data_IF_765098114856
#
_entry.id   IF_765098114856
#
_cell.length_a   1.000
_cell.length_b   1.000
_cell.length_c   1.000
_cell.angle_alpha   90.00
_cell.angle_beta   90.00
_cell.angle_gamma   90.00
#
_symmetry.space_group_name_H-M   'P 1'
#
loop_
_entity.id
_entity.type
_entity.pdbx_description
1 polymer ?
#
# COMPACT_ATOMS: atom_id res chain seq x y z
N UNK A 1 -45.80 -77.54 38.28
CA UNK A 1 -44.68 -77.17 37.32
C UNK A 1 -43.35 -77.13 38.34
N UNK A 2 -42.95 -78.80 38.07
CA UNK A 2 -41.76 -78.75 38.53
C UNK A 2 -40.15 -77.84 38.50
N UNK A 3 -40.08 -77.19 39.29
CA UNK A 3 -38.67 -75.93 39.22
C UNK A 3 -37.93 -76.85 38.82
N UNK A 4 -37.17 -76.74 37.70
CA UNK A 4 -35.74 -77.48 37.26
C UNK A 4 -34.69 -76.23 38.15
N UNK A 5 -34.05 -77.09 39.05
CA UNK A 5 -32.82 -76.18 39.42
C UNK A 5 -31.73 -75.55 38.35
N UNK A 6 -31.59 -74.27 38.25
CA UNK A 6 -30.96 -74.15 37.22
C UNK A 6 -29.47 -73.81 37.31
N UNK A 7 -28.43 -73.83 36.43
CA UNK A 7 -27.01 -73.40 37.30
C UNK A 7 -27.03 -71.86 37.22
N UNK A 8 -25.73 -71.32 37.85
CA UNK A 8 -25.53 -69.96 37.27
C UNK A 8 -25.56 -69.22 36.06
N UNK A 9 -24.68 -70.79 34.94
CA UNK A 9 -24.48 -70.05 33.51
C UNK A 9 -25.57 -70.17 32.84
N UNK A 10 -26.60 -71.29 33.19
CA UNK A 10 -28.28 -71.54 32.71
C UNK A 10 -29.10 -70.36 32.94
N UNK A 11 -28.83 -69.84 34.24
CA UNK A 11 -29.50 -68.47 34.63
C UNK A 11 -29.09 -66.97 33.90
N UNK A 12 -27.77 -67.31 33.58
CA UNK A 12 -27.21 -65.85 32.72
C UNK A 12 -28.15 -66.48 31.65
N UNK A 13 -28.05 -67.53 30.69
CA UNK A 13 -28.45 -67.22 29.72
C UNK A 13 -29.75 -67.66 29.76
N UNK A 14 -30.42 -67.20 30.40
CA UNK A 14 -31.62 -67.15 30.50
C UNK A 14 -32.26 -65.88 30.07
N UNK A 15 -31.66 -64.90 31.11
CA UNK A 15 -31.78 -63.67 31.01
C UNK A 15 -31.61 -62.69 30.12
N UNK A 16 -30.22 -63.20 29.28
CA UNK A 16 -29.65 -63.31 27.97
C UNK A 16 -30.44 -63.11 26.58
N UNK A 17 -31.05 -64.12 27.37
CA UNK A 17 -32.20 -64.77 25.61
C UNK A 17 -33.19 -63.84 25.90
N UNK A 18 -34.30 -63.41 27.13
CA UNK A 18 -35.12 -62.54 27.03
C UNK A 18 -34.91 -61.10 26.78
N UNK A 19 -33.59 -60.77 27.22
CA UNK A 19 -33.25 -59.48 26.90
C UNK A 19 -33.03 -59.37 25.43
N UNK A 20 -32.49 -60.09 24.62
CA UNK A 20 -31.99 -60.28 23.30
C UNK A 20 -33.16 -60.23 22.22
N UNK A 21 -34.23 -61.22 22.89
CA UNK A 21 -35.45 -61.29 22.28
C UNK A 21 -36.28 -60.17 22.08
N UNK A 22 -36.59 -59.37 23.25
CA UNK A 22 -37.13 -58.31 23.41
C UNK A 22 -37.41 -57.32 22.16
N UNK A 23 -37.94 -57.02 21.39
CA UNK A 23 -38.22 -55.96 20.70
C UNK A 23 -37.79 -54.45 21.11
N UNK A 24 -37.84 -53.72 22.15
CA UNK A 24 -37.76 -52.76 22.86
C UNK A 24 -36.67 -52.73 23.03
N UNK A 25 -35.84 -53.75 24.03
CA UNK A 25 -34.57 -53.70 24.53
C UNK A 25 -33.19 -53.86 23.25
N UNK A 26 -33.80 -54.32 22.37
CA UNK A 26 -32.75 -54.34 21.01
C UNK A 26 -32.77 -52.52 20.48
N UNK A 27 -33.56 -52.26 20.60
CA UNK A 27 -33.49 -50.58 20.10
C UNK A 27 -34.01 -49.38 20.75
N UNK A 28 -33.07 -49.35 21.91
CA UNK A 28 -33.34 -48.40 22.70
C UNK A 28 -32.69 -46.92 22.32
N UNK A 29 -33.71 -46.11 22.93
CA UNK A 29 -32.78 -44.33 22.76
C UNK A 29 -32.76 -43.97 24.58
N UNK A 30 -31.55 -43.96 24.68
CA UNK A 30 -31.71 -43.20 26.78
C UNK A 30 -31.10 -42.65 26.46
N UNK A 31 -31.10 -41.64 27.60
CA UNK A 31 -30.67 -40.01 27.76
C UNK A 31 -29.99 -40.20 28.72
N UNK A 32 -29.05 -39.26 28.80
CA UNK A 32 -28.30 -39.57 30.07
C UNK A 32 -26.84 -39.22 30.34
N UNK A 33 -25.97 -38.59 31.37
CA UNK A 33 -24.80 -38.37 31.60
C UNK A 33 -23.74 -39.24 31.58
N UNK A 34 -22.60 -38.74 30.47
CA UNK A 34 -21.54 -39.57 30.30
C UNK A 34 -20.52 -39.64 31.65
N UNK A 35 -20.38 -40.80 32.23
CA UNK A 35 -19.62 -40.71 33.38
C UNK A 35 -18.52 -41.80 33.15
N UNK A 36 -17.39 -42.45 33.95
CA UNK A 36 -16.25 -42.81 33.85
C UNK A 36 -15.32 -42.72 32.38
N UNK A 37 -15.42 -42.04 31.58
CA UNK A 37 -14.86 -42.69 30.06
C UNK A 37 -14.10 -42.83 29.95
N UNK A 38 -13.52 -43.98 29.16
CA UNK A 38 -12.31 -44.39 29.03
C UNK A 38 -12.16 -45.17 27.40
N UNK A 39 -11.29 -44.36 26.48
CA UNK A 39 -10.74 -45.29 25.81
C UNK A 39 -9.78 -45.92 25.59
N UNK A 40 -9.95 -47.18 25.20
CA UNK A 40 -9.07 -48.06 24.80
C UNK A 40 -8.79 -48.32 23.69
N UNK A 41 -7.35 -48.98 23.90
CA UNK A 41 -6.09 -49.07 22.58
C UNK A 41 -6.34 -49.61 21.60
N UNK A 42 -7.70 -50.66 21.70
CA UNK A 42 -8.36 -51.38 20.62
C UNK A 42 -9.26 -50.58 19.43
N UNK A 43 -9.59 -49.26 20.19
CA UNK A 43 -10.43 -48.66 19.18
C UNK A 43 -11.85 -48.09 19.77
N UNK A 44 -11.99 -49.21 21.21
CA UNK A 44 -13.34 -49.48 21.88
C UNK A 44 -13.60 -48.47 22.48
N UNK A 45 -14.83 -48.03 23.10
CA UNK A 45 -15.21 -46.57 24.28
C UNK A 45 -16.10 -47.32 25.09
N UNK A 46 -15.50 -47.43 26.22
CA UNK A 46 -16.21 -47.80 27.50
C UNK A 46 -16.45 -46.46 28.37
N UNK A 47 -17.66 -46.31 28.99
CA UNK A 47 -18.50 -45.35 29.82
C UNK A 47 -19.62 -45.80 30.64
N UNK A 48 -19.94 -45.38 31.52
CA UNK A 48 -21.08 -45.10 31.74
C UNK A 48 -22.28 -44.20 31.79
N UNK A 49 -23.62 -44.57 31.59
CA UNK A 49 -24.22 -43.47 31.14
C UNK A 49 -25.80 -43.18 32.91
N UNK A 50 -25.04 -42.37 33.19
CA UNK A 50 -25.99 -41.99 34.52
C UNK A 50 -27.09 -40.83 34.16
N UNK A 51 -28.25 -41.03 35.12
CA UNK A 51 -29.49 -39.99 35.34
C UNK A 51 -29.36 -39.97 36.65
N UNK A 52 -30.70 -39.23 37.58
CA UNK A 52 -30.63 -39.03 38.95
C UNK A 52 -30.63 -40.35 39.66
N UNK A 53 -31.13 -41.39 39.15
CA UNK A 53 -31.62 -42.21 40.55
C UNK A 53 -30.86 -43.83 40.00
N UNK A 54 -29.66 -43.77 38.77
CA UNK A 54 -29.39 -44.74 37.91
C UNK A 54 -28.13 -44.79 37.42
N UNK A 55 -27.37 -45.87 37.05
CA UNK A 55 -26.36 -45.33 36.03
C UNK A 55 -26.36 -47.30 35.60
N UNK A 56 -26.05 -47.10 33.88
CA UNK A 56 -26.00 -48.56 33.22
C UNK A 56 -24.42 -48.22 32.45
N UNK A 57 -23.96 -49.48 32.49
CA UNK A 57 -22.62 -49.33 31.62
C UNK A 57 -22.78 -49.62 30.29
N UNK A 58 -22.16 -48.89 29.06
CA UNK A 58 -21.89 -48.65 28.22
C UNK A 58 -20.69 -48.90 27.59
N UNK A 59 -21.44 -49.96 25.94
CA UNK A 59 -19.42 -49.80 25.14
C UNK A 59 -20.48 -49.16 23.81
N UNK A 60 -18.85 -48.61 23.11
CA UNK A 60 -19.17 -48.39 21.81
C UNK A 60 -18.22 -49.03 20.68
N UNK A 61 -18.50 -49.97 19.67
CA UNK A 61 -17.46 -50.62 19.45
C UNK A 61 -16.82 -49.79 18.42
N UNK A 62 -15.59 -50.15 17.57
CA UNK A 62 -14.70 -49.31 16.87
C UNK A 62 -15.25 -49.15 15.73
N UNK A 63 -16.34 -49.70 15.01
CA UNK A 63 -16.73 -49.72 13.96
C UNK A 63 -17.70 -48.60 13.77
N UNK A 64 -18.83 -48.12 14.99
CA UNK A 64 -19.40 -47.49 15.36
C UNK A 64 -18.57 -45.83 15.90
N UNK A 65 -17.80 -46.36 16.62
CA UNK A 65 -16.52 -45.23 17.03
C UNK A 65 -16.26 -44.36 16.05
N UNK A 66 -15.88 -44.80 15.26
CA UNK A 66 -15.39 -44.25 13.96
C UNK A 66 -16.07 -43.01 13.03
N UNK A 67 -17.68 -43.49 13.32
CA UNK A 67 -18.71 -42.41 12.61
C UNK A 67 -19.24 -41.51 13.72
N UNK A 68 -18.57 -41.02 14.53
CA UNK A 68 -18.89 -40.32 15.75
C UNK A 68 -18.23 -38.73 15.49
N UNK A 69 -19.19 -37.85 14.79
CA UNK A 69 -19.07 -36.62 14.54
C UNK A 69 -17.94 -35.69 15.51
N UNK A 70 -18.05 -35.91 16.69
CA UNK A 70 -17.83 -35.22 18.24
C UNK A 70 -16.73 -36.30 19.11
N UNK A 71 -16.27 -35.37 19.45
CA UNK A 71 -15.52 -36.50 20.82
C UNK A 71 -16.08 -36.08 22.26
N UNK A 72 -16.17 -37.39 22.88
CA UNK A 72 -16.73 -37.88 23.94
C UNK A 72 -15.92 -37.24 25.21
N UNK A 73 -16.45 -36.52 26.12
CA UNK A 73 -16.25 -36.01 26.87
C UNK A 73 -16.90 -36.41 28.26
N UNK A 74 -16.44 -36.47 29.63
CA UNK A 74 -16.90 -36.81 30.96
C UNK A 74 -17.66 -35.99 31.23
N UNK A 75 -19.15 -35.58 31.97
CA UNK A 75 -20.08 -35.16 32.35
C UNK A 75 -20.82 -34.33 30.88
N UNK A 76 -20.58 -35.28 29.78
CA UNK A 76 -21.50 -34.34 28.27
C UNK A 76 -22.84 -35.37 28.56
N UNK A 77 -24.27 -34.68 28.45
CA UNK A 77 -25.41 -35.01 28.09
C UNK A 77 -25.92 -35.66 26.50
N UNK A 78 -25.85 -36.86 26.80
CA UNK A 78 -26.06 -37.53 25.21
C UNK A 78 -27.45 -38.10 25.13
N UNK A 79 -27.58 -38.25 24.04
CA UNK A 79 -28.75 -39.50 23.80
C UNK A 79 -28.54 -40.73 22.90
N UNK A 80 -28.25 -41.56 23.26
CA UNK A 80 -27.70 -42.95 22.54
C UNK A 80 -28.50 -43.82 22.32
N UNK A 81 -28.81 -44.14 21.11
CA UNK A 81 -28.94 -45.22 20.38
C UNK A 81 -28.21 -46.46 20.96
N UNK A 82 -29.23 -47.52 21.62
CA UNK A 82 -28.34 -48.81 21.97
C UNK A 82 -28.89 -49.54 21.96
N UNK A 83 -28.50 -51.30 21.98
CA UNK A 83 -29.11 -52.64 22.58
C UNK A 83 -28.61 -53.08 23.62
N UNK A 84 -29.87 -53.11 24.54
CA UNK A 84 -29.04 -53.90 25.87
C UNK A 84 -28.75 -54.84 25.63
N UNK A 85 -27.84 -55.54 26.28
CA UNK A 85 -27.47 -57.40 26.65
C UNK A 85 -26.97 -57.36 27.82
N UNK A 86 -26.74 -58.80 27.80
CA UNK A 86 -25.69 -59.36 29.51
C UNK A 86 -24.47 -59.83 28.92
N UNK A 87 -24.31 -59.26 29.66
CA UNK A 87 -22.31 -60.15 29.62
C UNK A 87 -22.25 -61.12 30.28
N UNK A 88 -22.33 -62.19 29.63
CA UNK A 88 -22.62 -63.65 30.11
C UNK A 88 -21.93 -64.41 31.50
N UNK A 89 -20.27 -63.71 31.26
CA UNK A 89 -19.46 -63.95 32.29
C UNK A 89 -19.57 -63.85 33.91
N UNK A 90 -20.25 -62.20 33.56
CA UNK A 90 -20.36 -61.73 35.11
C UNK A 90 -21.69 -61.39 35.30
N UNK A 91 -23.00 -61.49 34.46
CA UNK A 91 -24.21 -61.42 34.52
C UNK A 91 -24.36 -59.96 34.69
N UNK A 92 -23.68 -59.24 33.76
CA UNK A 92 -23.98 -57.53 34.36
C UNK A 92 -24.55 -57.21 33.03
N UNK A 93 -25.27 -55.93 32.94
CA UNK A 93 -26.02 -55.51 32.04
C UNK A 93 -25.30 -54.23 31.39
N UNK A 94 -25.52 -54.26 29.81
CA UNK A 94 -24.41 -53.29 29.28
C UNK A 94 -25.29 -53.13 27.73
N UNK A 95 -25.05 -51.47 27.77
CA UNK A 95 -25.46 -50.82 26.30
C UNK A 95 -24.83 -51.13 25.21
N UNK A 96 -25.06 -51.70 24.40
CA UNK A 96 -24.26 -51.95 23.09
C UNK A 96 -24.85 -50.35 22.34
N UNK A 97 -24.25 -49.40 22.23
CA UNK A 97 -23.96 -48.01 21.73
C UNK A 97 -23.68 -48.29 20.29
N UNK A 98 -24.79 -47.52 19.32
CA UNK A 98 -24.51 -47.48 17.53
C UNK A 98 -24.36 -46.40 17.57
N UNK A 99 -25.13 -45.49 18.41
CA UNK A 99 -24.86 -44.06 17.83
C UNK A 99 -25.33 -43.33 18.68
N UNK A 100 -24.75 -41.48 19.11
CA UNK A 100 -24.49 -40.93 20.19
C UNK A 100 -24.81 -39.78 19.47
N UNK A 101 -25.79 -38.69 20.26
CA UNK A 101 -26.04 -37.72 19.63
C UNK A 101 -25.94 -36.44 21.26
N UNK A 102 -25.31 -35.16 21.11
CA UNK A 102 -25.56 -34.72 22.13
C UNK A 102 -27.05 -34.38 22.38
N UNK A 103 -27.66 -34.29 23.59
CA UNK A 103 -28.92 -34.45 23.69
C UNK A 103 -28.56 -32.26 24.29
N UNK A 104 -30.01 -31.76 23.67
CA UNK A 104 -30.56 -30.18 23.79
C UNK A 104 -29.74 -29.45 22.74
N UNK A 105 -28.33 -30.26 21.72
CA UNK A 105 -28.72 -28.83 20.78
C UNK A 105 -29.17 -28.95 19.31
N UNK A 106 -30.01 -30.23 19.30
CA UNK A 106 -30.88 -30.33 18.41
C UNK A 106 -31.74 -29.49 18.18
N UNK A 107 -32.57 -29.24 19.60
CA UNK A 107 -33.98 -28.23 19.85
C UNK A 107 -33.43 -26.78 19.82
N UNK A 108 -32.36 -26.40 20.39
CA UNK A 108 -31.80 -24.63 20.37
C UNK A 108 -31.35 -25.13 19.19
N UNK A 109 -31.04 -25.74 17.90
CA UNK A 109 -30.26 -25.46 16.32
C UNK A 109 -31.49 -25.11 15.61
N UNK A 110 -32.31 -25.91 16.15
CA UNK A 110 -33.79 -25.91 15.19
C UNK A 110 -34.28 -24.33 15.41
N UNK A 111 -34.74 -24.35 16.90
CA UNK A 111 -34.95 -22.86 17.59
C UNK A 111 -34.78 -21.69 16.68
N UNK A 112 -32.96 -21.81 16.76
CA UNK A 112 -31.94 -20.68 16.24
C UNK A 112 -32.08 -20.39 14.65
N UNK A 113 -32.39 -21.63 13.98
CA UNK A 113 -32.49 -21.59 12.57
C UNK A 113 -34.28 -21.38 12.04
N UNK A 114 -34.79 -21.23 12.75
CA UNK A 114 -36.64 -20.88 12.93
C UNK A 114 -36.71 -19.05 13.57
N UNK A 115 -35.68 -18.88 14.64
CA UNK A 115 -35.45 -17.54 15.08
C UNK A 115 -34.85 -16.58 13.58
N UNK A 116 -33.86 -17.06 13.13
CA UNK A 116 -33.08 -16.81 12.00
C UNK A 116 -33.87 -16.57 11.01
N UNK A 117 -34.66 -17.29 10.57
CA UNK A 117 -35.44 -16.96 9.01
C UNK A 117 -36.67 -16.05 9.14
N UNK A 118 -37.36 -16.43 10.71
CA UNK A 118 -38.52 -15.38 10.67
C UNK A 118 -37.48 -13.56 11.16
N UNK A 119 -37.00 -13.37 12.06
CA UNK A 119 -36.32 -12.10 12.10
C UNK A 119 -35.53 -11.48 10.07
N UNK A 120 -35.01 -12.48 9.19
CA UNK A 120 -34.56 -12.39 8.07
C UNK A 120 -35.80 -11.76 7.20
N UNK A 121 -36.69 -12.43 7.48
CA UNK A 121 -37.81 -12.11 6.38
C UNK A 121 -38.78 -10.69 6.84
N UNK A 122 -38.59 -10.20 8.59
CA UNK A 122 -38.53 -8.95 8.50
C UNK A 122 -37.16 -8.03 8.32
N UNK A 123 -36.50 -8.51 7.81
CA UNK A 123 -35.15 -7.79 6.81
C UNK A 123 -34.86 -6.84 7.97
N UNK A 124 -34.50 -7.02 9.40
CA UNK A 124 -33.72 -6.99 10.04
C UNK A 124 -32.25 -6.92 10.38
N UNK A 125 -31.91 -7.95 9.72
CA UNK A 125 -30.45 -7.93 9.18
C UNK A 125 -29.90 -7.29 7.88
N UNK A 126 -30.90 -6.95 7.15
CA UNK A 126 -30.44 -5.87 5.98
C UNK A 126 -28.94 -4.81 6.05
N UNK A 127 -28.16 -4.86 5.73
CA UNK A 127 -27.02 -4.06 5.16
C UNK A 127 -27.61 -3.02 5.09
N UNK A 128 -28.93 -2.31 4.49
CA UNK A 128 -28.65 -0.97 4.36
C UNK A 128 -29.10 0.20 5.66
N UNK A 129 -29.88 -0.69 6.97
CA UNK A 129 -29.83 -0.56 8.05
C UNK A 129 -28.90 -0.15 8.88
N UNK A 130 -27.64 -0.87 8.84
CA UNK A 130 -26.39 -0.84 9.92
C UNK A 130 -25.85 0.45 9.54
N UNK A 131 -25.45 0.98 10.82
CA UNK A 131 -25.08 2.11 11.14
C UNK A 131 -22.96 2.51 11.03
N UNK A 132 -22.56 3.62 10.29
CA UNK A 132 -21.17 3.07 10.03
C UNK A 132 -20.43 3.81 11.53
N UNK A 133 -19.54 2.81 11.90
CA UNK A 133 -19.05 2.91 13.09
C UNK A 133 -18.23 4.54 12.82
N UNK A 134 -18.52 5.06 14.04
CA UNK A 134 -17.71 6.45 14.03
C UNK A 134 -15.77 6.12 13.79
N UNK A 135 -15.27 7.47 13.29
CA UNK A 135 -13.95 7.11 12.47
C UNK A 135 -13.16 7.24 13.87
N UNK A 136 -13.84 8.20 15.07
CA UNK A 136 -13.03 8.73 16.09
C UNK A 136 -13.80 9.00 17.11
N UNK A 137 -14.29 7.55 17.77
CA UNK A 137 -14.98 7.86 19.21
C UNK A 137 -13.77 8.13 19.87
N UNK A 138 -15.00 9.22 20.96
CA UNK A 138 -14.51 9.48 22.19
C UNK A 138 -14.46 8.56 23.40
N UNK A 139 -16.02 8.06 23.09
CA UNK A 139 -16.70 7.41 24.41
C UNK A 139 -16.96 6.26 23.86
N UNK A 140 -16.39 4.74 24.17
CA UNK A 140 -16.68 3.09 24.07
C UNK A 140 -17.50 2.64 25.19
N UNK A 141 -18.92 2.65 25.16
CA UNK A 141 -20.00 1.45 25.72
C UNK A 141 -19.55 0.24 25.44
N UNK A 142 -19.38 -0.44 27.25
CA UNK A 142 -19.00 -2.13 27.07
C UNK A 142 -20.08 -2.60 27.32
N UNK A 143 -21.15 -3.31 26.98
CA UNK A 143 -22.52 -4.63 27.83
C UNK A 143 -21.67 -6.11 27.97
N UNK A 144 -21.04 -6.25 29.17
CA UNK A 144 -20.18 -7.63 29.69
C UNK A 144 -20.38 -8.06 31.18
N UNK A 145 -19.92 -9.40 31.41
CA UNK A 145 -19.33 -9.14 32.61
C UNK A 145 -18.93 -8.23 33.68
N UNK A 146 -18.84 -7.97 34.21
CA UNK A 146 -18.23 -6.95 35.38
C UNK A 146 -16.73 -7.89 35.67
N UNK A 147 -16.47 -8.81 35.63
CA UNK A 147 -15.45 -9.54 35.41
C UNK A 147 -15.23 -10.96 34.50
N UNK A 148 -14.13 -10.88 34.28
CA UNK A 148 -13.95 -12.08 32.83
C UNK A 148 -12.41 -11.54 31.92
N UNK A 149 -12.52 -12.79 31.30
CA UNK A 149 -11.02 -12.32 30.07
C UNK A 149 -11.84 -11.12 29.26
N UNK A 150 -12.96 -11.40 28.53
CA UNK A 150 -13.70 -10.97 27.52
C UNK A 150 -13.55 -9.02 28.01
N UNK A 151 -14.09 -8.61 28.89
CA UNK A 151 -14.04 -7.18 29.60
C UNK A 151 -12.67 -7.36 29.73
N UNK A 152 -11.69 -7.46 30.38
CA UNK A 152 -10.10 -7.82 29.79
C UNK A 152 -9.35 -7.13 28.99
N UNK A 153 -9.76 -8.01 28.09
CA UNK A 153 -8.84 -8.19 26.59
C UNK A 153 -9.55 -6.90 26.03
N UNK A 154 -11.11 -6.36 25.85
CA UNK A 154 -11.49 -5.42 25.24
C UNK A 154 -10.79 -4.05 25.90
N UNK A 155 -11.20 -3.61 27.20
CA UNK A 155 -9.78 -2.86 27.86
C UNK A 155 -8.92 -2.22 27.51
N UNK A 156 -7.95 -3.69 27.50
CA UNK A 156 -6.58 -3.85 27.16
C UNK A 156 -5.80 -3.39 26.07
N UNK A 157 -6.60 -3.71 24.83
CA UNK A 157 -6.15 -3.67 23.78
C UNK A 157 -7.17 -2.04 23.33
N UNK A 158 -8.14 -1.42 23.43
CA UNK A 158 -8.81 -0.51 23.70
C UNK A 158 -7.54 0.94 24.25
N UNK A 159 -6.94 0.15 25.62
CA UNK A 159 -5.83 1.26 26.17
C UNK A 159 -4.22 1.28 25.24
N UNK A 160 -4.48 -0.02 24.98
CA UNK A 160 -2.96 -0.19 24.30
C UNK A 160 -2.78 0.44 22.73
N UNK A 161 -3.80 0.37 22.11
CA UNK A 161 -3.56 1.34 21.02
C UNK A 161 -4.00 2.99 21.08
N UNK A 162 -4.98 3.04 21.85
CA UNK A 162 -5.50 4.73 22.21
C UNK A 162 -5.74 4.96 23.86
N UNK A 163 -4.89 5.80 24.40
CA UNK A 163 -5.51 5.86 25.89
C UNK A 163 -6.58 7.03 26.27
N UNK A 164 -6.40 7.71 24.41
CA UNK A 164 -7.18 9.10 24.85
C UNK A 164 -9.02 8.57 24.82
N UNK A 165 -9.21 7.53 24.65
CA UNK A 165 -10.46 7.29 24.83
C UNK A 165 -10.80 6.54 25.80
N UNK A 166 -12.48 7.10 26.62
CA UNK A 166 -13.23 6.77 27.58
C UNK A 166 -13.52 5.41 27.33
N UNK A 167 -13.93 4.19 28.32
CA UNK A 167 -14.53 3.44 28.14
C UNK A 167 -15.43 3.17 29.43
N UNK A 168 -16.80 2.96 28.83
CA UNK A 168 -17.88 2.91 30.16
C UNK A 168 -18.41 1.37 30.09
N UNK A 169 -18.37 1.15 31.09
CA UNK A 169 -18.63 -0.45 31.58
C UNK A 169 -20.05 -0.43 32.37
N UNK A 170 -20.68 -0.83 31.38
CA UNK A 170 -22.18 -1.42 31.86
C UNK A 170 -21.96 -3.00 32.02
N UNK A 171 -22.27 -3.15 33.55
CA UNK A 171 -22.27 -4.84 34.37
C UNK A 171 -22.91 -5.54 33.62
N UNK A 172 -23.24 -6.35 32.59
CA UNK A 172 -24.69 -7.14 32.44
C UNK A 172 -24.37 -9.00 32.54
N UNK A 173 -25.67 -9.30 33.36
CA UNK A 173 -25.27 -10.71 32.89
C UNK A 173 -25.22 -11.13 30.96
N UNK A 174 -24.21 -12.27 31.28
CA UNK A 174 -24.43 -12.39 29.74
C UNK A 174 -24.60 -13.97 29.22
N UNK A 175 -24.97 -14.99 30.87
CA UNK A 175 -25.42 -16.17 30.83
C UNK A 175 -26.67 -16.28 31.48
N UNK A 176 -27.29 -17.59 31.26
CA UNK A 176 -28.07 -17.26 31.86
C UNK A 176 -30.00 -17.35 31.24
N UNK A 177 -30.65 -17.41 32.19
CA UNK A 177 -32.56 -17.11 31.98
C UNK A 177 -32.47 -15.45 31.75
N UNK A 178 -31.99 -14.66 32.52
CA UNK A 178 -32.21 -13.46 32.57
C UNK A 178 -30.71 -12.26 31.81
N UNK A 179 -29.99 -13.39 31.08
CA UNK A 179 -28.95 -12.65 30.44
C UNK A 179 -29.20 -11.67 28.94
N UNK A 180 -30.72 -12.20 28.64
CA UNK A 180 -31.05 -11.10 27.16
C UNK A 180 -31.64 -9.66 27.65
N UNK A 181 -32.53 -9.81 28.81
CA UNK A 181 -33.07 -8.48 29.31
C UNK A 181 -31.89 -7.80 29.97
N UNK A 182 -31.04 -8.22 30.84
CA UNK A 182 -29.82 -7.33 31.28
C UNK A 182 -28.73 -7.12 29.86
N UNK A 183 -28.88 -7.39 29.42
CA UNK A 183 -28.13 -7.03 27.82
C UNK A 183 -29.18 -5.55 27.37
N UNK A 184 -30.59 -5.87 27.21
CA UNK A 184 -31.16 -5.05 26.78
C UNK A 184 -31.33 -3.62 27.62
N UNK A 185 -31.03 -3.86 29.02
CA UNK A 185 -30.79 -2.86 29.38
C UNK A 185 -29.83 -1.88 29.50
N UNK A 186 -29.09 -2.68 29.46
CA UNK A 186 -27.44 -2.19 29.40
C UNK A 186 -27.76 -0.68 27.27
N UNK A 187 -27.89 -1.42 26.86
CA UNK A 187 -28.33 -0.77 25.63
C UNK A 187 -30.18 0.15 25.25
N UNK A 188 -30.57 0.24 26.34
CA UNK A 188 -31.24 1.05 27.20
C UNK A 188 -30.83 2.38 27.26
N UNK A 189 -30.09 1.84 28.21
CA UNK A 189 -29.14 2.48 29.79
C UNK A 189 -28.06 3.73 28.55
N UNK A 190 -27.47 3.13 27.30
CA UNK A 190 -26.31 3.92 26.51
C UNK A 190 -27.22 4.55 25.58
N UNK A 191 -28.25 4.08 25.43
CA UNK A 191 -29.09 5.39 24.72
C UNK A 191 -29.76 6.32 25.01
N UNK A 192 -30.23 6.17 26.74
CA UNK A 192 -30.89 7.35 26.75
C UNK A 192 -30.14 8.28 27.46
N UNK A 193 -28.81 7.57 27.98
CA UNK A 193 -28.16 8.24 28.42
C UNK A 193 -26.95 9.29 27.43
N UNK A 194 -26.91 9.24 26.33
CA UNK A 194 -26.19 9.64 25.32
C UNK A 194 -24.72 9.46 25.72
N UNK A 195 -24.60 8.28 26.30
CA UNK A 195 -23.07 8.81 26.88
C UNK A 195 -21.70 8.26 26.40
N UNK A 196 -22.22 7.47 25.59
CA UNK A 196 -21.30 6.74 24.03
C UNK A 196 -21.38 6.69 22.83
N UNK A 197 -20.72 6.66 21.92
CA UNK A 197 -20.50 6.86 20.68
C UNK A 197 -20.26 6.03 20.15
N UNK A 198 -20.09 4.39 20.83
CA UNK A 198 -20.46 2.69 20.14
C UNK A 198 -20.66 2.38 21.07
N UNK A 199 -21.20 0.82 20.70
CA UNK A 199 -21.13 0.00 22.02
C UNK A 199 -20.87 -1.62 21.88
N UNK A 200 -20.16 -1.87 22.48
CA UNK A 200 -19.81 -3.32 22.45
C UNK A 200 -20.38 -4.53 23.20
N UNK A 201 -21.00 -5.42 22.62
CA UNK A 201 -22.00 -6.66 23.32
C UNK A 201 -20.87 -7.44 23.14
N UNK A 202 -20.06 -8.25 24.50
CA UNK A 202 -19.42 -9.00 24.44
C UNK A 202 -19.41 -10.39 25.71
N UNK A 203 -18.75 -11.36 24.97
CA UNK A 203 -18.55 -12.32 25.92
C UNK A 203 -17.69 -13.30 25.78
N UNK A 204 -17.01 -13.91 26.48
CA UNK A 204 -15.64 -15.22 26.69
C UNK A 204 -16.11 -16.07 25.76
N UNK A 205 -15.45 -17.13 25.41
CA UNK A 205 -15.52 -18.27 24.84
C UNK A 205 -16.68 -19.26 25.62
N UNK A 206 -17.50 -20.36 25.69
CA UNK A 206 -18.08 -20.53 26.12
C UNK A 206 -19.39 -21.62 24.80
N UNK A 207 -19.64 -22.48 25.81
CA UNK A 207 -20.54 -23.91 24.93
C UNK A 207 -21.69 -22.65 24.44
N UNK A 208 -22.39 -23.20 23.19
CA UNK A 208 -23.75 -23.14 22.63
C UNK A 208 -24.65 -23.03 23.82
N UNK A 209 -25.15 -23.15 24.37
CA UNK A 209 -26.27 -22.78 25.65
C UNK A 209 -25.99 -21.99 26.53
N UNK A 210 -24.42 -21.82 26.51
CA UNK A 210 -23.70 -20.16 27.27
C UNK A 210 -24.42 -19.42 26.22
N UNK A 211 -24.01 -18.69 25.02
CA UNK A 211 -24.11 -17.98 24.29
C UNK A 211 -25.82 -18.05 23.25
N UNK A 212 -26.15 -18.99 24.44
CA UNK A 212 -27.93 -18.76 24.14
C UNK A 212 -28.96 -17.16 23.98
N UNK A 213 -28.29 -16.94 25.42
CA UNK A 213 -28.77 -15.79 25.83
C UNK A 213 -28.82 -14.61 24.68
N UNK A 214 -28.16 -14.24 23.37
CA UNK A 214 -27.80 -13.74 22.94
C UNK A 214 -28.53 -13.83 21.05
N UNK A 215 -29.70 -15.39 21.22
CA UNK A 215 -30.38 -15.89 20.12
C UNK A 215 -32.00 -15.24 20.76
N UNK A 216 -32.12 -14.40 21.08
CA UNK A 216 -32.98 -14.01 21.22
C UNK A 216 -34.00 -12.74 20.57
N UNK A 217 -35.48 -12.59 20.44
CA UNK A 217 -36.06 -12.14 19.56
C UNK A 217 -35.79 -10.54 19.98
N UNK A 218 -36.46 -10.00 21.29
CA UNK A 218 -35.84 -8.72 22.03
C UNK A 218 -35.02 -8.29 22.00
N UNK A 219 -33.75 -9.09 22.01
CA UNK A 219 -32.75 -8.32 22.13
C UNK A 219 -31.97 -8.06 20.48
N UNK A 220 -32.44 -9.33 19.52
CA UNK A 220 -32.03 -8.98 18.30
C UNK A 220 -33.00 -7.65 17.85
N UNK A 221 -34.36 -6.90 18.41
CA UNK A 221 -35.42 -5.27 18.08
C UNK A 221 -34.21 -4.28 18.97
N UNK A 222 -33.93 -4.35 19.80
CA UNK A 222 -33.31 -4.08 20.42
C UNK A 222 -31.81 -3.26 20.30
N UNK A 223 -31.16 -3.95 19.63
CA UNK A 223 -30.09 -4.05 18.69
C UNK A 223 -30.40 -3.22 17.31
N UNK A 224 -31.36 -3.64 16.85
CA UNK A 224 -31.65 -3.06 15.76
C UNK A 224 -31.89 -1.54 15.55
N UNK A 225 -33.21 -1.29 16.53
CA UNK A 225 -33.35 -0.26 17.35
C UNK A 225 -32.63 1.08 17.86
N UNK A 226 -31.16 0.36 18.24
CA UNK A 226 -30.09 1.66 18.57
C UNK A 226 -29.91 2.38 17.77
N UNK A 227 -29.62 3.71 18.70
CA UNK A 227 -29.72 4.92 17.90
C UNK A 227 -28.22 5.37 17.80
N UNK A 228 -27.05 4.16 18.68
CA UNK A 228 -25.88 4.62 18.99
C UNK A 228 -25.19 3.10 17.97
N UNK A 229 -24.35 2.96 17.21
CA UNK A 229 -23.56 1.65 16.93
C UNK A 229 -23.13 0.90 17.68
N UNK A 230 -23.65 -0.56 16.97
CA UNK A 230 -23.45 -1.60 18.26
C UNK A 230 -22.07 -2.85 17.04
N UNK A 231 -21.52 -3.28 18.46
CA UNK A 231 -20.60 -4.43 17.79
C UNK A 231 -20.59 -6.09 18.42
N UNK A 232 -20.85 -6.56 18.22
CA UNK A 232 -20.98 -7.91 18.40
C UNK A 232 -19.92 -8.64 18.80
N UNK A 233 -19.47 -9.18 20.09
CA UNK A 233 -17.89 -9.58 20.13
C UNK A 233 -18.36 -10.86 21.04
N UNK A 234 -19.36 -11.65 20.78
CA UNK A 234 -19.90 -12.91 21.56
C UNK A 234 -19.42 -14.37 21.04
N UNK A 235 -19.16 -14.64 19.10
CA UNK A 235 -19.12 -15.35 18.48
C UNK A 235 -17.87 -15.73 18.36
N UNK A 236 -16.89 -17.16 18.10
CA UNK A 236 -16.01 -17.07 17.16
C UNK A 236 -15.95 -17.66 16.07
N UNK A 237 -15.22 -17.79 14.92
CA UNK A 237 -15.35 -18.00 13.64
C UNK A 237 -16.55 -18.95 13.15
N UNK A 238 -17.11 -19.99 14.38
CA UNK A 238 -18.34 -20.94 13.84
C UNK A 238 -19.13 -20.90 14.63
N UNK A 239 -19.13 -19.54 15.55
CA UNK A 239 -20.54 -20.12 16.54
C UNK A 239 -21.33 -18.84 16.44
N UNK A 240 -22.09 -18.62 15.54
CA UNK A 240 -22.84 -17.43 15.09
C UNK A 240 -23.89 -17.63 15.69
N UNK A 241 -24.23 -16.20 16.50
CA UNK A 241 -25.26 -15.94 17.01
C UNK A 241 -26.77 -14.49 16.30
N UNK A 242 -27.68 -14.37 16.68
CA UNK A 242 -28.76 -14.29 16.38
C UNK A 242 -28.08 -12.32 16.33
N UNK A 243 -27.92 -11.83 17.38
CA UNK A 243 -27.26 -10.54 17.97
C UNK A 243 -26.05 -10.17 16.77
N UNK A 244 -24.93 -11.40 16.61
CA UNK A 244 -23.85 -10.98 14.87
C UNK A 244 -24.31 -10.66 13.75
N UNK A 245 -25.77 -11.31 13.91
CA UNK A 245 -26.49 -10.67 12.33
C UNK A 245 -26.83 -9.33 12.53
N UNK A 246 -27.64 -8.87 13.94
CA UNK A 246 -28.10 -7.81 13.73
C UNK A 246 -27.38 -6.36 14.12
N UNK A 247 -25.95 -6.70 15.09
CA UNK A 247 -25.47 -5.72 15.34
C UNK A 247 -24.69 -4.85 13.76
N UNK A 248 -24.00 -3.61 13.72
CA UNK A 248 -23.71 -2.98 12.58
C UNK A 248 -22.54 -3.74 12.26
N UNK A 249 -21.82 -3.99 13.25
CA UNK A 249 -20.16 -4.63 12.99
C UNK A 249 -20.15 -5.78 13.34
N UNK A 250 -19.60 -7.10 13.06
CA UNK A 250 -19.11 -8.24 14.12
C UNK A 250 -17.98 -8.46 14.42
N UNK A 251 -17.25 -8.46 15.59
CA UNK A 251 -15.93 -8.62 15.68
C UNK A 251 -15.86 -10.22 16.24
N UNK A 252 -14.85 -11.47 15.52
CA UNK A 252 -14.83 -12.49 15.88
C UNK A 252 -14.63 -12.72 17.50
N UNK A 253 -13.95 -11.84 17.96
CA UNK A 253 -13.22 -12.30 19.45
C UNK A 253 -13.84 -10.70 20.09
N UNK A 254 -13.53 -10.52 21.64
CA UNK A 254 -13.54 -9.13 22.61
C UNK A 254 -12.22 -8.32 22.35
N UNK A 255 -11.03 -9.18 21.77
CA UNK A 255 -9.83 -8.29 21.65
C UNK A 255 -10.11 -7.61 20.22
N UNK A 256 -10.90 -8.55 18.99
CA UNK A 256 -10.74 -7.82 17.79
C UNK A 256 -12.02 -6.38 17.95
N UNK A 257 -13.08 -6.51 18.60
CA UNK A 257 -14.37 -5.84 18.82
C UNK A 257 -13.34 -4.29 19.22
N UNK A 258 -12.39 -4.32 20.01
CA UNK A 258 -11.92 -2.95 21.11
C UNK A 258 -10.93 -3.20 19.85
N UNK A 259 -10.41 -3.36 19.01
CA UNK A 259 -9.19 -3.20 17.88
C UNK A 259 -10.20 -2.42 16.53
N UNK A 260 -11.14 -2.94 16.59
CA UNK A 260 -12.44 -2.61 15.40
C UNK A 260 -12.55 -1.01 15.79
N UNK A 261 -13.09 -0.65 17.40
CA UNK A 261 -13.28 0.82 17.95
C UNK A 261 -12.37 1.52 18.04
N UNK A 262 -11.51 0.78 18.47
CA UNK A 262 -10.10 1.90 19.01
C UNK A 262 -9.15 2.53 17.71
N UNK A 263 -9.29 3.39 16.91
CA UNK A 263 -8.44 3.94 16.03
C UNK A 263 -6.98 4.04 16.75
N UNK A 264 -5.76 3.90 15.60
CA UNK A 264 -4.16 3.47 16.29
C UNK A 264 -3.92 5.59 16.98
N UNK A 265 -3.55 5.83 18.10
CA UNK A 265 -3.29 6.90 18.56
C UNK A 265 -2.20 7.13 17.51
N UNK A 266 -1.09 6.25 17.64
CA UNK A 266 0.28 6.30 17.15
C UNK A 266 -0.17 6.86 15.45
N UNK A 267 -0.62 5.42 14.83
CA UNK A 267 -1.20 5.99 13.20
C UNK A 267 -1.13 7.49 13.12
N UNK A 268 -2.37 7.77 14.05
CA UNK A 268 -2.94 9.16 13.71
C UNK A 268 -1.74 9.97 14.17
N UNK A 269 -0.70 10.08 14.73
CA UNK A 269 0.59 11.28 15.19
C UNK A 269 1.49 10.76 14.26
N UNK A 270 1.51 9.72 13.64
CA UNK A 270 2.39 9.70 12.57
C UNK A 270 1.81 10.38 11.21
N UNK A 271 0.66 10.27 10.96
CA UNK A 271 -0.10 10.88 9.70
C UNK A 271 0.03 12.37 9.70
N UNK A 272 -0.27 12.51 11.15
CA UNK A 272 -0.65 14.29 11.18
C UNK A 272 1.42 15.04 11.31
N UNK A 273 2.15 14.33 11.61
CA UNK A 273 3.81 14.76 11.60
C UNK A 273 4.02 14.54 9.80
N UNK A 274 3.49 13.91 9.11
CA UNK A 274 3.86 13.60 7.94
C UNK A 274 3.07 14.59 6.95
N UNK A 275 2.04 14.75 7.61
CA UNK A 275 1.07 16.40 6.86
C UNK A 275 1.82 17.71 6.77
N UNK A 276 2.23 17.87 8.36
CA UNK A 276 3.05 18.75 8.78
C UNK A 276 4.47 19.06 7.81
N UNK A 277 5.47 17.59 8.03
CA UNK A 277 6.07 17.98 7.04
C UNK A 277 5.85 17.93 5.67
N UNK A 278 4.96 17.41 4.74
CA UNK A 278 4.45 18.07 3.38
C UNK A 278 3.99 19.51 3.61
N UNK A 279 3.55 20.01 4.20
CA UNK A 279 3.10 21.17 4.24
C UNK A 279 4.74 22.57 4.33
N UNK A 280 5.17 22.06 5.41
CA UNK A 280 6.40 22.88 5.00
C UNK A 280 7.36 22.88 3.89
N UNK A 281 7.52 21.22 3.40
CA UNK A 281 8.49 21.27 1.82
C UNK A 281 7.03 21.96 0.77
N UNK A 282 5.79 22.20 1.07
CA UNK A 282 5.22 22.48 -0.36
C UNK A 282 5.48 24.29 0.15
N UNK A 283 5.72 24.73 1.54
CA UNK A 283 5.47 26.57 1.30
C UNK A 283 6.89 26.65 1.15
N UNK A 284 8.35 25.64 1.31
CA UNK A 284 9.33 26.29 0.91
C UNK A 284 9.66 26.01 -0.56
N UNK A 285 9.13 24.99 -1.41
CA UNK A 285 9.45 24.84 -2.71
C UNK A 285 8.39 26.27 -3.31
N UNK A 286 7.39 26.79 -2.84
CA UNK A 286 6.72 28.16 -3.19
C UNK A 286 7.45 28.79 -3.21
N UNK A 287 8.37 29.13 -1.73
CA UNK A 287 9.51 30.65 -1.52
C UNK A 287 10.22 30.50 -2.12
N UNK A 288 10.95 29.13 -2.72
CA UNK A 288 12.11 29.14 -4.06
C UNK A 288 11.85 29.25 -5.09
N UNK A 289 10.36 28.96 -5.49
CA UNK A 289 9.89 28.90 -7.09
C UNK A 289 9.79 30.68 -7.14
N UNK A 290 9.01 31.55 -6.26
CA UNK A 290 8.98 32.92 -6.38
C UNK A 290 10.10 33.37 -6.07
N UNK A 291 11.14 33.34 -5.51
CA UNK A 291 12.52 33.58 -6.17
C UNK A 291 12.98 33.18 -6.85
N UNK A 292 13.22 32.54 -7.58
CA UNK A 292 13.79 32.20 -8.70
C UNK A 292 13.20 33.43 -9.91
N UNK A 293 11.86 33.15 -9.95
CA UNK A 293 10.82 33.69 -10.68
C UNK A 293 11.28 35.41 -10.68
N UNK A 294 11.80 35.69 -9.37
CA UNK A 294 12.45 37.51 -9.20
C UNK A 294 13.36 37.28 -9.37
N UNK A 295 14.59 36.19 -9.30
CA UNK A 295 15.69 36.06 -9.95
C UNK A 295 16.02 36.20 -11.55
N UNK A 296 14.88 35.48 -11.97
CA UNK A 296 14.97 35.48 -13.67
C UNK A 296 14.17 37.39 -14.42
N UNK A 297 13.30 37.25 -14.09
CA UNK A 297 13.15 39.13 -14.15
C UNK A 297 13.86 39.91 -13.97
N UNK A 298 14.84 39.69 -12.78
CA UNK A 298 16.11 40.77 -12.48
C UNK A 298 16.64 40.62 -13.43
N UNK A 299 17.37 39.15 -14.20
CA UNK A 299 18.07 39.03 -14.46
C UNK A 299 17.80 39.61 -16.01
N UNK A 300 16.60 39.16 -16.63
CA UNK A 300 15.93 40.34 -17.69
C UNK A 300 16.06 41.32 -17.55
N UNK A 301 15.54 42.25 -16.87
CA UNK A 301 15.64 43.56 -16.29
C UNK A 301 16.88 43.75 -16.96
N UNK A 302 18.53 43.67 -16.53
CA UNK A 302 19.45 43.74 -16.52
C UNK A 302 20.00 43.24 -17.89
N UNK A 303 19.71 42.40 -18.26
CA UNK A 303 20.34 41.88 -19.60
C UNK A 303 19.20 43.01 -20.88
N UNK A 304 18.74 43.09 -20.78
CA UNK A 304 17.68 44.52 -21.73
C UNK A 304 18.06 45.65 -21.47
N UNK A 305 18.61 45.98 -20.43
CA UNK A 305 18.94 47.38 -20.01
C UNK A 305 19.75 48.21 -21.42
N UNK A 306 18.67 49.49 -21.86
CA UNK A 306 18.45 50.22 -23.44
C UNK A 306 20.04 50.92 -23.01
N UNK A 307 20.64 51.56 -21.84
CA UNK A 307 21.82 52.02 -21.68
C UNK A 307 22.78 51.23 -21.49
N UNK A 308 22.59 49.43 -21.47
CA UNK A 308 24.00 49.26 -21.43
C UNK A 308 23.90 48.16 -23.16
N UNK A 309 22.59 48.01 -23.57
CA UNK A 309 22.86 48.03 -24.96
C UNK A 309 23.45 49.26 -26.05
N UNK A 310 23.05 50.38 -25.96
CA UNK A 310 23.52 51.50 -26.61
C UNK A 310 24.90 51.59 -26.35
N UNK A 311 24.92 51.55 -25.49
CA UNK A 311 26.80 51.64 -25.16
C UNK A 311 27.21 50.43 -25.65
N UNK A 312 26.96 49.20 -25.92
CA UNK A 312 27.68 48.51 -26.48
C UNK A 312 27.72 48.71 -28.60
N UNK A 313 26.26 49.43 -28.63
CA UNK A 313 26.61 49.55 -29.93
C UNK A 313 27.07 50.96 -30.25
N UNK A 314 27.09 51.70 -29.51
CA UNK A 314 28.39 53.03 -29.45
C UNK A 314 29.53 52.48 -30.00
N UNK A 315 30.19 51.42 -28.79
CA UNK A 315 31.28 51.34 -28.94
C UNK A 315 31.96 50.09 -30.13
N UNK A 316 30.59 49.74 -30.66
CA UNK A 316 30.64 48.89 -32.37
C UNK A 316 30.68 49.78 -33.51
N UNK A 317 29.89 50.59 -33.31
CA UNK A 317 30.14 52.11 -34.05
C UNK A 317 31.62 52.66 -34.39
N UNK A 318 32.22 53.30 -33.51
CA UNK A 318 33.15 53.62 -33.14
C UNK A 318 34.68 52.84 -33.61
N UNK A 319 34.26 51.36 -33.52
CA UNK A 319 35.55 50.23 -33.63
C UNK A 319 35.22 50.36 -35.13
N UNK A 320 34.28 50.09 -35.87
CA UNK A 320 33.82 50.38 -37.57
C UNK A 320 34.29 51.62 -37.76
N UNK A 321 34.21 52.80 -37.23
CA UNK A 321 34.86 53.52 -37.69
C UNK A 321 35.98 54.01 -37.83
N UNK A 322 36.72 53.54 -36.68
CA UNK A 322 38.33 53.55 -37.12
C UNK A 322 38.87 52.65 -37.95
N UNK A 323 37.81 51.26 -37.61
CA UNK A 323 38.30 50.07 -39.15
C UNK A 323 38.34 50.75 -40.15
N UNK A 324 37.10 51.60 -40.48
CA UNK A 324 36.77 52.73 -41.99
C UNK A 324 37.60 53.74 -42.15
N UNK A 325 38.28 54.41 -41.51
CA UNK A 325 39.13 55.55 -41.43
C UNK A 325 40.35 54.79 -41.67
N UNK A 326 41.15 53.57 -41.51
CA UNK A 326 42.09 53.16 -41.21
C UNK A 326 42.45 52.50 -42.58
N UNK A 327 41.27 51.74 -42.77
CA UNK A 327 41.29 51.24 -44.33
C UNK A 327 41.14 51.80 -45.86
N UNK A 328 40.46 53.28 -45.33
CA UNK A 328 40.54 54.34 -46.55
C UNK A 328 41.58 54.72 -46.39
N UNK A 329 42.84 55.55 -45.53
CA UNK A 329 43.87 56.00 -45.34
C UNK A 329 44.49 55.03 -46.15
N UNK A 330 44.68 53.65 -46.05
CA UNK A 330 45.65 53.09 -46.71
C UNK A 330 45.30 52.42 -48.01
N UNK A 331 44.37 52.84 -48.46
CA UNK A 331 44.03 52.82 -49.83
C UNK A 331 44.64 53.82 -50.55
N UNK A 332 44.00 55.26 -49.92
CA UNK A 332 44.49 56.34 -50.41
C UNK A 332 46.58 56.37 -50.71
N UNK A 333 47.06 56.01 -49.22
CA UNK A 333 48.41 55.64 -49.52
C UNK A 333 48.78 54.90 -50.35
N UNK A 334 48.65 53.57 -50.65
CA UNK A 334 49.13 52.74 -51.39
C UNK A 334 48.81 52.94 -52.50
N UNK A 335 47.86 53.72 -53.24
CA UNK A 335 47.45 54.58 -54.78
C UNK A 335 48.34 55.57 -54.92
N UNK A 336 48.82 56.19 -53.91
CA UNK A 336 49.75 57.18 -54.01
C UNK A 336 51.72 56.50 -54.07
N UNK A 337 51.93 55.79 -53.41
CA UNK A 337 52.88 54.64 -53.35
C UNK A 337 52.85 54.31 -54.67
N UNK A 338 51.82 53.79 -55.34
CA UNK A 338 52.00 52.96 -57.25
C UNK A 338 52.02 54.25 -57.81
N UNK A 339 51.40 55.81 -57.84
CA UNK A 339 51.81 56.45 -58.58
C UNK A 339 52.97 57.15 -58.39
N UNK A 340 53.48 57.04 -57.72
CA UNK A 340 55.47 57.53 -57.00
C UNK A 340 55.78 56.59 -57.90
N UNK A 341 56.05 55.62 -57.81
CA UNK A 341 56.73 53.86 -58.88
C UNK A 341 56.26 54.26 -60.05
N UNK A 342 55.31 54.47 -60.74
CA UNK A 342 54.92 54.96 -62.13
C UNK A 342 56.05 56.13 -62.70
N UNK A 343 55.90 56.78 -61.51
CA UNK A 343 56.40 57.96 -61.94
C UNK A 343 57.93 57.83 -62.31
N UNK A 344 58.53 57.02 -61.18
CA UNK A 344 60.07 57.07 -60.94
C UNK A 344 60.52 55.83 -62.26
N UNK A 345 59.93 54.89 -62.22
CA UNK A 345 60.03 54.13 -63.61
C UNK A 345 59.48 54.98 -65.11
N UNK A 346 58.91 55.74 -65.11
CA UNK A 346 58.68 56.73 -66.51
C UNK A 346 59.84 57.64 -66.45
N UNK A 347 60.67 57.90 -65.28
CA UNK A 347 62.02 59.04 -65.25
C UNK A 347 63.51 57.62 -65.57
N UNK A 348 63.13 56.32 -65.20
CA UNK A 348 64.31 55.53 -65.64
C UNK A 348 64.42 55.44 -67.06
N UNK A 349 63.15 55.16 -67.67
CA UNK A 349 63.09 54.80 -68.54
C UNK A 349 63.42 56.11 -69.89
N UNK A 350 63.54 57.16 -69.35
CA UNK A 350 63.38 58.60 -70.45
C UNK A 350 65.37 58.36 -70.83
N UNK A 351 65.30 58.57 -72.25
CA UNK A 351 66.60 58.32 -72.74
C UNK A 351 67.46 59.45 -72.25
N UNK A 352 66.80 60.55 -72.16
CA UNK A 352 67.51 61.92 -71.81
C UNK A 352 67.90 61.43 -70.64
N UNK A 353 67.44 61.14 -69.94
CA UNK A 353 68.50 60.99 -68.49
C UNK A 353 69.27 59.95 -68.73
N UNK A 354 69.77 58.95 -69.67
CA UNK A 354 70.85 58.42 -69.88
C UNK A 354 71.72 59.33 -70.67
N UNK A 355 71.20 60.04 -71.67
CA UNK A 355 72.73 60.88 -72.37
C UNK A 355 72.69 61.97 -71.06
N UNK A 356 72.40 62.58 -70.08
CA UNK A 356 72.36 63.31 -69.00
C UNK A 356 73.63 62.80 -67.99
N UNK A 357 73.95 61.43 -68.05
CA UNK A 357 74.92 60.53 -67.30
C UNK A 357 76.08 60.60 -68.36
N UNK A 358 76.36 61.58 -69.19
CA UNK A 358 77.59 61.54 -70.07
C UNK A 358 77.61 60.18 -70.77
N UNK A 359 77.12 59.93 -71.13
CA UNK A 359 76.58 58.68 -72.55
C UNK A 359 76.40 59.60 -73.51
N UNK A 360 76.72 58.99 -74.83
CA UNK A 360 76.65 59.63 -75.98
C UNK A 360 76.43 58.85 -77.29
N UNK A 361 75.33 58.97 -78.08
CA UNK A 361 75.37 57.90 -78.89
C UNK A 361 75.71 58.16 -80.19
N UNK A 362 76.67 57.30 -80.62
CA UNK A 362 77.58 57.48 -81.72
C UNK A 362 76.55 57.11 -83.12
N UNK A 363 76.73 57.69 -83.80
CA UNK A 363 75.59 57.27 -85.20
C UNK A 363 76.94 57.12 -86.79
N UNK A 364 76.60 57.16 -87.40
CA UNK A 364 76.83 56.89 -88.99
C UNK A 364 76.75 58.14 -89.48
N UNK A 365 76.93 58.82 -90.92
CA UNK A 365 76.50 59.28 -92.12
C UNK A 365 75.33 59.01 -92.46
N UNK A 366 74.23 57.77 -92.32
CA UNK A 366 73.45 57.68 -92.14
C UNK A 366 72.53 57.67 -91.13
N UNK A 367 72.89 58.44 -90.09
CA UNK A 367 71.67 58.53 -88.72
C UNK A 367 71.60 57.05 -88.07
N UNK A 368 72.41 55.75 -88.69
CA UNK A 368 72.60 54.68 -87.68
C UNK A 368 73.45 54.93 -86.43
N UNK A 369 72.89 54.14 -85.63
CA UNK A 369 73.68 54.10 -84.38
C UNK A 369 74.96 52.78 -84.39
N UNK A 370 75.86 53.55 -83.90
CA UNK A 370 76.86 52.40 -84.17
C UNK A 370 77.35 51.53 -82.73
N UNK A 371 76.91 50.41 -82.55
CA UNK A 371 77.38 50.10 -81.30
C UNK A 371 78.64 49.03 -81.12
N UNK A 372 79.33 48.65 -82.52
CA UNK A 372 80.80 48.00 -82.00
C UNK A 372 81.83 48.97 -82.33
N UNK A 373 82.33 48.50 -82.08
CA UNK A 373 84.04 49.00 -82.56
C UNK A 373 84.36 49.13 -83.84
N UNK A 374 83.99 47.44 -84.15
CA UNK A 374 84.49 47.60 -85.69
C UNK A 374 83.64 48.16 -86.73
N UNK A 375 82.63 48.59 -86.58
CA UNK A 375 81.89 49.36 -87.30
C UNK A 375 82.52 51.00 -87.13
N UNK A 376 82.82 51.34 -86.07
CA UNK A 376 83.75 52.86 -86.44
C UNK A 376 85.02 52.54 -87.05
N UNK A 377 85.86 51.41 -86.95
CA UNK A 377 86.79 51.33 -88.12
C UNK A 377 86.56 52.02 -89.30
N UNK A 378 85.55 51.73 -89.97
CA UNK A 378 85.08 51.88 -91.29
C UNK A 378 84.76 53.64 -92.00
N UNK A 379 84.53 54.36 -90.44
CA UNK A 379 84.02 55.36 -91.15
C UNK A 379 85.14 56.48 -90.84
N UNK A 380 85.32 57.28 -91.36
CA UNK A 380 86.43 58.81 -91.16
C UNK A 380 85.64 59.63 -90.99
N UNK A 381 84.02 59.99 -90.57
CA UNK A 381 83.32 60.72 -90.19
C UNK A 381 82.06 60.31 -89.03
N UNK A 382 82.02 60.17 -87.66
CA UNK A 382 81.32 59.98 -86.89
C UNK A 382 80.05 61.07 -86.15
N UNK A 383 79.25 60.83 -86.03
CA UNK A 383 78.39 62.23 -85.65
C UNK A 383 78.08 61.51 -84.14
N UNK A 384 78.26 62.19 -82.93
CA UNK A 384 78.01 61.87 -81.34
C UNK A 384 76.92 62.70 -80.96
N UNK A 385 75.81 62.40 -80.34
CA UNK A 385 75.08 63.04 -79.73
C UNK A 385 74.86 62.73 -78.36
N UNK A 386 74.98 64.40 -77.66
CA UNK A 386 75.39 64.00 -76.53
C UNK A 386 73.75 65.17 -75.77
N UNK A 387 74.04 65.78 -74.84
CA UNK A 387 72.63 65.99 -73.96
C UNK A 387 72.44 67.51 -74.32
N UNK A 388 73.04 68.06 -75.05
CA UNK A 388 73.20 69.27 -75.29
C UNK A 388 73.46 69.43 -76.99
N UNK A 389 73.69 68.63 -77.82
CA UNK A 389 73.49 68.77 -79.12
C UNK A 389 73.87 67.30 -79.75
N UNK A 390 74.31 67.92 -81.23
CA UNK A 390 75.22 66.59 -82.03
C UNK A 390 76.46 67.47 -82.67
N UNK A 391 77.25 66.26 -82.52
CA UNK A 391 78.77 67.02 -83.51
C UNK A 391 79.00 66.21 -84.25
N UNK A 392 79.87 66.24 -85.33
CA UNK A 392 80.48 65.66 -86.08
C UNK A 392 82.02 65.52 -86.04
N UNK A 393 82.56 64.85 -85.49
CA UNK A 393 83.80 64.17 -84.98
C UNK A 393 84.72 63.35 -86.31
N UNK A 394 86.04 63.65 -86.65
CA UNK A 394 87.13 62.91 -87.59
C UNK A 394 87.48 61.97 -86.69
N UNK A 395 87.25 60.72 -87.18
CA UNK A 395 88.01 59.63 -86.19
C UNK A 395 89.48 58.98 -86.52
N UNK A 396 90.48 59.57 -85.89
CA UNK A 396 91.85 59.02 -86.38
C UNK A 396 92.05 57.69 -85.62
N UNK A 397 91.94 56.50 -86.44
CA UNK A 397 92.31 55.21 -85.55
C UNK A 397 93.49 55.27 -85.21
N UNK A 398 94.16 55.14 -84.57
CA UNK A 398 95.50 55.04 -83.87
C UNK A 398 95.82 53.26 -83.59
N UNK A 399 96.10 52.74 -84.10
CA UNK A 399 96.03 51.04 -84.30
C UNK A 399 97.18 50.60 -83.19
N UNK A 400 97.58 50.26 -82.07
CA UNK A 400 98.40 50.16 -80.99
C UNK A 400 98.61 48.16 -81.15
#
# INVERSE_FOLDING_TARGET
>A
MKLKTLSVGEVNNYVKKLVENDFILKNLNVKGEISNLKFHSSGHIYFSLKDENSKVNCIMFKNNAVNLDFRLEEGMKVEIKARLGVYHKEGTYQLYCENIKKAGIGELFEEFHKLKKELSEEGIFDEKYKRVLPKFPKRIGIITARTGAAVRDIINVIQRRNKSLDIILYPAKVQGENAADSIIEGIRYFNNEKSVDVIILGRGGGSIEELWAFNNRDLAYEIFNSRIPTVSAVGHEVDFTISDFVSDMRAPTPSAAGELVSPSLQEMINDLVNKKEFLHRAVDRRFLNAKKDVDLLHKGLKGNNPTHIIEKRIKEVNTLEEKLNFLGKRKIDKAKDELITLNSILQTLNPLNTLGRGYSVIMDKEDKVINEVSELKKNDMVKVIMKDGSVNIDIKIINE
#
